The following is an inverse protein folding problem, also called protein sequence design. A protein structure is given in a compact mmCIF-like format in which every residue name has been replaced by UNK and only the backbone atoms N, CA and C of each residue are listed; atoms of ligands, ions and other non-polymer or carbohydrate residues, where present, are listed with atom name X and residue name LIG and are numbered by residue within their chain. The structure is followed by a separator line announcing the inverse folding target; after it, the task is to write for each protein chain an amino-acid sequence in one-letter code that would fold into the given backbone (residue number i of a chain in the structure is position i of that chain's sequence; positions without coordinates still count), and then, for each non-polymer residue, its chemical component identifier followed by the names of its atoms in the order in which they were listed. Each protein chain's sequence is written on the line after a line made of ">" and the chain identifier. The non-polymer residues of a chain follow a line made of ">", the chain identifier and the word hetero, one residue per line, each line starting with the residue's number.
data_IF_198932062231
#
_entry.id   IF_198932062231
#
_cell.length_a   1.000
_cell.length_b   1.000
_cell.length_c   1.000
_cell.angle_alpha   90.00
_cell.angle_beta   90.00
_cell.angle_gamma   90.00
#
_symmetry.space_group_name_H-M   'P 1'
#
loop_
_entity.id
_entity.type
_entity.pdbx_description
1 polymer ?
#
# COMPACT_ATOMS: atom_id res chain seq x y z
N UNK A 1 10.29 11.58 -3.13
CA UNK A 1 10.48 11.04 -4.44
C UNK A 1 9.03 10.49 -4.19
N UNK A 2 7.51 10.82 -4.49
CA UNK A 2 6.13 10.07 -4.46
C UNK A 2 6.28 9.15 -5.96
N UNK A 3 5.36 8.31 -5.78
CA UNK A 3 5.18 7.69 -7.25
C UNK A 3 4.00 7.91 -7.78
N UNK A 4 3.95 8.64 -8.74
CA UNK A 4 2.59 9.02 -9.38
C UNK A 4 1.61 8.07 -9.73
N UNK A 5 0.25 8.37 -9.83
CA UNK A 5 -0.66 7.28 -10.08
C UNK A 5 -1.58 8.69 -10.94
N UNK A 6 -2.54 7.79 -11.83
CA UNK A 6 -3.16 8.24 -12.67
C UNK A 6 -4.74 8.73 -11.86
N UNK A 7 -4.82 8.13 -10.48
CA UNK A 7 -6.10 8.10 -9.65
C UNK A 7 -5.88 8.84 -8.29
N UNK A 8 -5.98 9.56 -7.93
CA UNK A 8 -6.21 10.08 -6.19
C UNK A 8 -7.37 9.11 -5.73
N UNK A 9 -6.34 8.74 -4.26
CA UNK A 9 -7.70 8.28 -3.63
C UNK A 9 -7.75 9.08 -2.28
N UNK A 10 -7.37 10.32 -2.23
CA UNK A 10 -7.29 11.34 -0.96
C UNK A 10 -9.09 11.33 -0.26
N UNK A 11 -9.79 11.24 -0.82
CA UNK A 11 -11.10 11.24 -0.13
C UNK A 11 -11.20 10.00 0.21
N UNK A 12 -10.64 9.05 0.11
CA UNK A 12 -11.02 7.07 0.12
C UNK A 12 -12.18 6.36 -0.71
N UNK A 13 -12.23 7.33 -1.78
CA UNK A 13 -12.95 7.00 -3.22
C UNK A 13 -12.27 7.43 -4.13
N UNK A 14 -11.49 6.25 -5.44
CA UNK A 14 -10.76 6.48 -6.37
C UNK A 14 -11.62 7.54 -7.38
N UNK A 15 -10.70 8.53 -7.50
CA UNK A 15 -10.94 9.31 -8.43
C UNK A 15 -9.88 9.58 -9.89
N UNK A 16 -10.07 9.64 -10.79
CA UNK A 16 -9.28 9.81 -12.10
C UNK A 16 -8.92 11.25 -11.82
N UNK A 17 -7.50 11.76 -11.17
CA UNK A 17 -6.59 12.98 -11.32
C UNK A 17 -5.43 12.52 -10.73
N UNK A 18 -4.74 13.55 -10.60
CA UNK A 18 -3.13 13.10 -9.53
C UNK A 18 -3.42 12.99 -8.45
N UNK A 19 -2.93 11.94 -8.45
CA UNK A 19 -2.71 10.88 -7.10
C UNK A 19 -1.09 10.35 -7.13
N UNK A 20 -0.78 10.20 -5.85
CA UNK A 20 0.61 9.80 -5.44
C UNK A 20 0.74 8.67 -4.31
N UNK A 21 1.36 8.19 -4.61
CA UNK A 21 1.98 6.49 -3.61
C UNK A 21 3.20 7.43 -2.75
N UNK A 22 2.81 7.77 -1.30
CA UNK A 22 4.04 8.51 -0.89
C UNK A 22 5.46 7.31 -0.77
N UNK A 23 5.51 6.15 -0.47
CA UNK A 23 6.31 5.35 -0.64
C UNK A 23 6.23 3.99 -1.44
N UNK A 24 6.30 3.62 -2.26
CA UNK A 24 6.67 2.02 -3.18
C UNK A 24 8.15 1.36 -3.19
N UNK A 25 7.92 0.34 -2.53
CA UNK A 25 9.19 0.08 -1.86
C UNK A 25 9.27 -1.58 -2.53
N UNK A 26 10.29 -2.12 -2.30
CA UNK A 26 10.39 -4.13 -2.63
C UNK A 26 10.77 -3.69 -1.11
N UNK A 27 10.22 -4.74 -0.18
CA UNK A 27 10.15 -4.85 1.03
C UNK A 27 10.56 -6.48 0.62
N UNK A 28 11.79 -7.38 1.53
CA UNK A 28 12.27 -8.53 1.63
C UNK A 28 12.09 -9.34 2.96
N UNK A 29 10.44 -10.20 3.11
CA UNK A 29 10.42 -10.99 4.24
C UNK A 29 10.23 -12.13 3.88
N UNK A 30 11.07 -12.99 3.75
CA UNK A 30 10.97 -14.29 3.08
C UNK A 30 11.10 -14.17 1.77
N UNK A 31 10.00 -13.73 1.24
CA UNK A 31 9.99 -13.11 -0.27
C UNK A 31 10.24 -11.50 -0.90
N UNK A 32 10.24 -11.29 -2.08
CA UNK A 32 10.94 -9.81 -1.96
C UNK A 32 9.08 -9.51 -2.48
N UNK A 33 7.93 -8.56 -1.92
CA UNK A 33 7.02 -8.02 -2.22
C UNK A 33 7.01 -6.64 -2.76
N UNK A 34 6.14 -6.16 -3.53
CA UNK A 34 5.99 -4.58 -3.63
C UNK A 34 4.86 -4.18 -2.61
N UNK A 35 5.65 -2.93 -2.12
CA UNK A 35 4.93 -2.42 -0.80
C UNK A 35 4.70 -1.36 -0.98
N UNK A 36 3.52 -0.52 -0.86
CA UNK A 36 2.78 0.77 -1.29
C UNK A 36 2.37 1.30 0.42
N UNK A 37 2.71 2.27 0.80
CA UNK A 37 3.26 2.72 1.85
C UNK A 37 2.12 4.40 2.26
N UNK A 38 1.37 4.95 2.84
CA UNK A 38 0.72 5.69 2.98
C UNK A 38 1.20 6.55 4.19
N UNK A 39 1.74 7.60 3.94
CA UNK A 39 2.05 8.28 5.57
C UNK A 39 1.54 9.74 5.62
N UNK A 40 1.32 9.54 7.22
CA UNK A 40 0.09 10.43 7.51
C UNK A 40 1.26 11.40 9.27
N UNK A 41 1.05 12.79 8.59
CA UNK A 41 1.19 13.53 10.10
C UNK A 41 0.90 12.62 11.00
N UNK A 42 1.38 13.17 12.29
CA UNK A 42 1.30 13.18 13.76
C UNK A 42 0.07 13.57 14.16
N UNK A 43 -0.66 12.69 14.73
CA UNK A 43 -2.57 12.66 14.79
C UNK A 43 -3.10 12.51 13.59
N UNK A 44 -2.95 12.22 12.30
CA UNK A 44 -3.29 12.03 11.17
C UNK A 44 -3.57 10.40 11.07
N UNK A 45 -4.52 9.95 10.73
CA UNK A 45 -4.67 8.72 10.51
C UNK A 45 -6.77 8.51 9.39
N UNK A 46 -7.66 9.32 9.66
CA UNK A 46 -8.63 9.06 8.72
C UNK A 46 -8.62 9.02 7.42
N UNK A 47 -9.37 7.88 6.94
CA UNK A 47 -9.12 7.32 5.31
C UNK A 47 -7.94 6.86 4.82
N UNK A 48 -6.97 6.66 5.76
CA UNK A 48 -4.97 6.02 5.41
C UNK A 48 -5.19 4.69 4.52
N UNK A 49 -6.32 3.99 5.75
CA UNK A 49 -6.55 2.61 4.97
C UNK A 49 -6.86 2.33 3.75
N UNK A 50 -8.22 3.32 3.22
CA UNK A 50 -9.07 3.25 2.09
C UNK A 50 -7.95 3.45 0.86
N UNK A 51 -7.20 4.51 1.32
CA UNK A 51 -6.38 5.02 0.51
C UNK A 51 -4.93 4.23 0.10
N UNK A 52 -4.67 3.56 0.85
CA UNK A 52 -3.67 2.43 0.64
C UNK A 52 -4.21 1.73 -0.07
N UNK A 53 -5.15 0.79 0.16
CA UNK A 53 -6.21 0.06 -0.08
C UNK A 53 -6.11 0.64 -2.08
N UNK A 54 -6.79 1.64 -2.07
CA UNK A 54 -7.12 1.82 -3.41
C UNK A 54 -6.04 1.98 -4.47
N UNK A 55 -4.45 1.95 -4.05
CA UNK A 55 -3.41 2.58 -4.55
C UNK A 55 -2.89 0.71 -4.99
N UNK A 56 -3.04 0.14 -3.77
CA UNK A 56 -2.78 -1.11 -3.67
C UNK A 56 -3.38 -2.43 -5.01
N UNK A 57 -4.91 -1.81 -4.88
CA UNK A 57 -5.52 -2.03 -6.31
C UNK A 57 -5.14 -2.08 -7.85
N UNK A 58 -4.97 -0.50 -7.56
CA UNK A 58 -4.69 0.04 -8.43
C UNK A 58 -3.25 -0.52 -8.97
N UNK A 59 -2.19 -0.70 -8.61
CA UNK A 59 -0.80 -1.04 -8.97
C UNK A 59 -1.50 -2.63 -9.38
N UNK A 60 -2.19 -3.76 -8.74
CA UNK A 60 -2.47 -4.93 -9.05
C UNK A 60 -3.09 -4.68 -10.80
N UNK A 61 -3.73 -3.94 -10.40
CA UNK A 61 -4.92 -3.72 -12.49
C UNK A 61 -3.48 -3.27 -13.46
N UNK A 62 -2.97 -2.10 -12.69
CA UNK A 62 -0.94 -1.67 -13.27
C UNK A 62 -0.12 -3.21 -14.18
N UNK A 63 -0.18 -3.97 -12.73
CA UNK A 63 0.52 -5.36 -13.14
C UNK A 63 0.04 -6.41 -13.80
N UNK A 64 -1.32 -6.07 -14.12
CA UNK A 64 -2.19 -7.43 -14.66
C UNK A 64 -2.83 -7.12 -16.40
N UNK A 65 -2.36 -5.58 -16.39
CA UNK A 65 -2.43 -5.17 -17.94
C UNK A 65 -1.66 -6.09 -18.88
N UNK A 66 -2.17 -6.52 -20.15
CA UNK A 66 -1.71 -7.12 -20.75
C UNK A 66 -0.63 -6.62 -21.65
N UNK A 67 -0.49 -5.56 -22.04
CA UNK A 67 0.68 -5.25 -22.73
C UNK A 67 1.59 -4.36 -22.43
N UNK A 68 1.38 -3.47 -20.69
CA UNK A 68 2.47 -2.76 -20.20
C UNK A 68 2.56 -3.29 -18.98
N UNK A 69 1.57 -4.12 -18.61
CA UNK A 69 2.41 -4.63 -17.05
C UNK A 69 3.70 -5.61 -16.88
N UNK A 70 4.01 -6.45 -17.65
CA UNK A 70 5.27 -6.72 -17.81
C UNK A 70 6.95 -5.71 -17.85
N UNK A 71 6.49 -4.74 -18.44
CA UNK A 71 7.71 -3.42 -18.73
C UNK A 71 7.60 -3.02 -17.23
N UNK A 72 6.06 -2.39 -16.47
CA UNK A 72 6.18 -1.86 -15.44
C UNK A 72 6.39 -3.07 -14.04
N UNK A 73 6.28 -4.22 -14.32
CA UNK A 73 7.22 -5.04 -13.28
C UNK A 73 8.56 -4.97 -12.99
N UNK A 74 9.24 -4.92 -14.23
CA UNK A 74 10.60 -4.43 -14.42
C UNK A 74 11.50 -3.37 -13.81
N UNK A 75 10.22 -2.04 -14.51
CA UNK A 75 10.56 -0.90 -13.74
C UNK A 75 10.40 -0.94 -12.48
N UNK A 76 9.85 -1.56 -11.77
CA UNK A 76 9.95 -1.84 -10.17
C UNK A 76 10.98 -2.58 -9.68
N UNK A 77 11.88 -3.02 -10.42
CA UNK A 77 13.00 -3.56 -9.88
C UNK A 77 12.85 -5.53 -10.41
N UNK A 78 11.53 -6.19 -10.93
CA UNK A 78 11.67 -7.42 -10.97
C UNK A 78 12.21 -8.04 -12.16
N UNK A 79 13.21 -8.98 -12.18
CA UNK A 79 14.02 -9.42 -13.40
C UNK A 79 13.05 -10.87 -14.40
N UNK A 80 11.91 -11.59 -13.56
CA UNK A 80 11.00 -12.55 -14.02
C UNK A 80 10.04 -12.32 -14.31
N UNK A 81 8.99 -13.23 -15.34
CA UNK A 81 7.67 -13.23 -15.56
C UNK A 81 7.20 -12.74 -14.02
N UNK A 82 5.97 -11.71 -14.17
CA UNK A 82 4.84 -11.33 -13.39
C UNK A 82 4.33 -12.89 -12.67
N UNK A 83 4.57 -13.18 -11.41
CA UNK A 83 3.53 -14.50 -10.77
C UNK A 83 2.24 -14.81 -11.59
N UNK A 84 1.64 -16.23 -11.05
CA UNK A 84 0.42 -16.49 -11.44
C UNK A 84 -0.52 -15.61 -10.30
N UNK A 85 0.26 -15.12 -8.86
CA UNK A 85 -0.81 -14.68 -7.53
C UNK A 85 0.47 -13.63 -7.39
N UNK A 86 0.07 -12.50 -7.25
CA UNK A 86 0.73 -11.14 -6.50
C UNK A 86 0.01 -11.05 -5.11
N UNK A 87 0.87 -10.69 -4.39
CA UNK A 87 0.77 -9.91 -3.34
C UNK A 87 1.81 -8.44 -2.70
N UNK A 88 0.59 -7.71 -2.72
CA UNK A 88 0.51 -6.34 -2.59
C UNK A 88 0.53 -5.85 -0.68
N UNK A 89 1.69 -5.61 -0.49
CA UNK A 89 1.94 -5.08 1.04
C UNK A 89 1.25 -3.73 1.08
N UNK A 90 -0.18 -3.61 1.79
CA UNK A 90 -0.53 -1.98 2.02
C UNK A 90 -0.39 -1.69 3.04
N UNK A 91 0.74 -0.60 3.31
CA UNK A 91 1.37 -0.14 4.72
C UNK A 91 0.62 1.29 5.19
N UNK A 92 -0.13 1.48 6.43
CA UNK A 92 -0.22 2.52 7.15
C UNK A 92 0.71 2.71 7.61
N UNK A 93 1.33 4.37 7.53
CA UNK A 93 2.56 4.52 8.63
C UNK A 93 1.89 5.93 9.11
N UNK A 94 1.82 5.31 10.28
CA UNK A 94 1.00 6.50 11.66
C UNK A 94 1.92 6.92 12.81
N UNK A 95 1.95 7.95 13.59
CA UNK A 95 2.94 7.89 14.89
C UNK A 95 1.87 6.78 15.79
N UNK A 96 2.58 6.36 17.02
CA UNK A 96 2.19 5.20 17.34
C UNK A 96 0.67 5.75 18.04
N UNK A 97 0.32 6.54 19.15
CA UNK A 97 -0.65 7.22 19.16
C UNK A 97 -2.16 7.22 18.62
N UNK A 98 -1.47 6.35 17.24
CA UNK A 98 -3.21 5.89 16.31
C UNK A 98 -3.47 4.48 16.68
N UNK A 99 -2.36 4.00 16.91
CA UNK A 99 -1.83 2.44 16.91
C UNK A 99 -3.86 1.14 16.99
N UNK A 100 -4.33 2.28 18.25
CA UNK A 100 -5.75 1.32 18.35
C UNK A 100 -6.75 1.93 17.44
N UNK A 101 -6.90 3.02 17.00
CA UNK A 101 -7.45 3.31 15.57
C UNK A 101 -7.51 2.55 14.53
N UNK A 102 -6.10 2.45 14.29
CA UNK A 102 -5.76 1.40 13.01
C UNK A 102 -6.22 -0.10 13.21
N UNK A 103 -5.76 -0.49 14.11
CA UNK A 103 -6.16 -1.91 14.68
C UNK A 103 -7.58 -2.17 14.62
N UNK A 104 -8.68 -1.25 14.91
CA UNK A 104 -9.88 -1.30 15.00
C UNK A 104 -10.61 -0.96 13.71
N UNK A 105 -10.00 -0.33 13.14
CA UNK A 105 -10.47 -0.14 11.82
C UNK A 105 -10.21 -1.08 10.68
N UNK A 106 -9.32 -2.08 10.97
CA UNK A 106 -8.46 -3.19 10.33
C UNK A 106 -9.17 -4.42 10.04
N UNK A 107 -9.75 -4.33 11.90
CA UNK A 107 -10.50 -5.15 12.05
C UNK A 107 -12.08 -5.41 11.49
N UNK A 108 -12.49 -3.88 11.17
CA UNK A 108 -13.89 -4.36 11.15
C UNK A 108 -13.92 -3.31 10.04
N UNK A 109 -13.11 -2.95 9.00
CA UNK A 109 -12.63 -2.89 7.46
C UNK A 109 -13.63 -3.52 6.46
N UNK A 110 -14.60 -3.41 5.47
CA UNK A 110 -14.97 -4.16 4.30
C UNK A 110 -14.01 -4.18 3.37
N UNK A 111 -12.54 -3.74 3.55
CA UNK A 111 -12.03 -3.68 2.43
C UNK A 111 -11.41 -4.97 1.69
N UNK A 112 -11.38 -4.83 0.62
CA UNK A 112 -10.87 -6.09 -0.73
C UNK A 112 -9.26 -6.92 0.33
N UNK A 113 -9.08 -8.26 0.71
CA UNK A 113 -7.91 -8.83 0.78
C UNK A 113 -7.86 -9.22 -0.63
N UNK A 114 -8.81 -9.73 -1.09
CA UNK A 114 -8.27 -10.37 -2.51
C UNK A 114 -9.26 -9.25 -3.87
N UNK A 115 -8.37 -9.96 -5.03
CA UNK A 115 -8.50 -9.11 -6.33
C UNK A 115 -8.61 -10.09 -7.43
N UNK A 116 -9.45 -11.09 -7.85
CA UNK A 116 -9.16 -12.65 -8.33
C UNK A 116 -8.36 -13.28 -7.72
N UNK A 117 -6.80 -13.64 -8.35
CA UNK A 117 -6.12 -14.27 -8.11
C UNK A 117 -4.99 -13.97 -7.13
N UNK A 118 -5.16 -12.49 -6.99
CA UNK A 118 -4.24 -11.65 -6.73
C UNK A 118 -4.63 -11.28 -4.97
N UNK A 119 -3.68 -10.95 -4.09
CA UNK A 119 -3.73 -10.53 -2.73
C UNK A 119 -3.37 -9.07 -2.21
N UNK A 120 -4.14 -8.36 -1.44
CA UNK A 120 -3.61 -7.26 -0.56
C UNK A 120 -3.36 -7.75 0.60
N UNK A 121 -2.33 -7.78 1.41
CA UNK A 121 -1.80 -7.44 3.24
C UNK A 121 -1.91 -6.06 3.62
N UNK A 122 -2.50 -6.36 4.48
CA UNK A 122 -2.43 -5.05 5.52
C UNK A 122 -1.39 -4.91 6.33
N UNK A 123 -0.65 -4.06 6.76
CA UNK A 123 0.13 -4.02 7.84
C UNK A 123 0.52 -2.25 8.28
N UNK A 124 0.96 -2.28 9.49
CA UNK A 124 1.20 -1.00 9.94
C UNK A 124 2.49 -0.59 10.72
N UNK A 125 3.31 0.86 9.92
CA UNK A 125 3.99 0.82 10.83
C UNK A 125 4.25 2.67 11.24
N UNK A 126 4.25 1.64 12.67
CA UNK A 126 4.20 2.81 13.86
C UNK A 126 5.34 3.48 13.89
N UNK A 127 5.36 4.48 14.04
CA UNK A 127 6.63 5.39 13.85
C UNK A 127 6.25 6.41 15.22
N UNK A 128 7.40 6.73 16.01
CA UNK A 128 8.02 7.61 17.39
C UNK A 128 8.29 8.87 16.17
N UNK A 129 7.54 9.95 16.68
CA UNK A 129 8.11 11.38 16.13
C UNK A 129 9.46 11.77 16.88
N UNK A 130 9.76 11.39 18.08
CA UNK A 130 10.83 12.07 18.39
C UNK A 130 12.47 11.31 18.79
N UNK A 131 12.05 9.91 18.76
CA UNK A 131 13.33 9.21 18.33
C UNK A 131 13.02 8.31 17.23
N UNK A 132 12.40 8.46 16.21
CA UNK A 132 12.31 7.93 14.65
C UNK A 132 12.73 6.03 14.53
N UNK A 133 12.03 6.22 15.99
CA UNK A 133 11.85 4.49 15.74
C UNK A 133 10.70 3.67 15.09
N UNK A 134 10.76 2.74 14.12
CA UNK A 134 9.39 2.12 13.64
C UNK A 134 9.40 0.82 14.03
N UNK A 135 8.39 0.80 14.62
CA UNK A 135 7.82 -0.54 14.91
C UNK A 135 6.88 -1.17 13.78
N UNK A 136 7.30 -2.15 12.88
CA UNK A 136 6.88 -2.83 11.74
C UNK A 136 5.65 -4.07 11.97
N UNK A 137 4.88 -3.98 11.93
CA UNK A 137 3.44 -5.12 12.23
C UNK A 137 2.89 -5.06 10.98
N UNK A 138 2.20 -7.04 10.94
CA UNK A 138 1.49 -7.70 9.61
C UNK A 138 0.40 -7.52 10.82
N UNK A 139 -1.17 -7.01 10.07
CA UNK A 139 -2.08 -6.78 11.24
C UNK A 139 -3.52 -7.76 10.76
#
# INVERSE_FOLDING_TARGET
>A
MQFPLPISGSSGIPKASNGHIDILARRRSGRVYLSVWELKAPGRYQKTLREVSIYSATLLKMLRDPDLGQEWYKVFGFSGKIPASLCIEAVVAVTGDQRKKVENEIKNCNLPRRIGKDSIQYYAAYYDKDTMKIMFEKI
#
